data_IF_233223498563
#
_entry.id   IF_233223498563
#
_cell.length_a   1.000
_cell.length_b   1.000
_cell.length_c   1.000
_cell.angle_alpha   90.00
_cell.angle_beta   90.00
_cell.angle_gamma   90.00
#
_symmetry.space_group_name_H-M   'P 1'
#
loop_
_entity.id
_entity.type
_entity.pdbx_description
1 polymer ?
#
# COMPACT_ATOMS: atom_id res chain seq x y z
N UNK A 1 8.88 1.28 -2.78
CA UNK A 1 9.11 1.51 -2.21
C UNK A 1 9.09 -0.20 -1.41
N UNK A 2 7.99 -0.86 -1.57
CA UNK A 2 8.90 -2.34 -0.78
C UNK A 2 7.70 -2.87 -2.23
N UNK A 3 7.42 -4.49 -2.07
CA UNK A 3 6.72 -5.36 -3.15
C UNK A 3 6.48 -6.55 -2.21
N UNK A 4 5.53 -7.26 -2.87
CA UNK A 4 4.79 -8.58 -2.44
C UNK A 4 4.61 -8.87 -3.44
N UNK A 5 4.15 -10.50 -3.69
CA UNK A 5 3.61 -11.05 -4.22
C UNK A 5 2.55 -12.01 -4.41
N UNK A 6 1.25 -11.99 -4.87
CA UNK A 6 0.19 -12.81 -4.80
C UNK A 6 0.20 -14.39 -5.09
N UNK A 7 -0.96 -15.22 -4.69
CA UNK A 7 -0.64 -17.01 -5.20
C UNK A 7 -0.56 -16.93 -6.53
N UNK A 8 -0.81 -16.24 -7.68
CA UNK A 8 -1.01 -16.07 -8.95
C UNK A 8 0.17 -15.80 -9.34
N UNK A 9 1.45 -15.11 -8.21
CA UNK A 9 2.77 -14.56 -9.14
C UNK A 9 2.84 -13.13 -9.45
N UNK A 10 1.95 -12.61 -9.06
CA UNK A 10 1.43 -11.09 -9.48
C UNK A 10 2.53 -10.09 -8.66
N UNK A 11 3.13 -9.64 -8.83
CA UNK A 11 4.00 -8.71 -7.66
C UNK A 11 3.13 -7.38 -7.84
N UNK A 12 2.90 -7.36 -6.68
CA UNK A 12 2.78 -5.24 -6.75
C UNK A 12 4.10 -4.96 -5.73
N UNK A 13 4.01 -3.44 -6.67
CA UNK A 13 5.26 -2.49 -5.59
C UNK A 13 4.41 -1.43 -5.50
N UNK A 14 5.03 -0.96 -4.26
CA UNK A 14 4.65 0.21 -3.99
C UNK A 14 5.08 1.44 -4.51
N UNK A 15 4.73 2.90 -4.52
CA UNK A 15 5.33 4.06 -4.97
C UNK A 15 4.84 5.12 -3.85
N UNK A 16 5.24 5.25 -2.94
CA UNK A 16 5.00 6.53 -1.92
C UNK A 16 4.65 7.98 -2.40
N UNK A 17 5.81 8.27 -3.33
CA UNK A 17 5.59 10.16 -3.75
C UNK A 17 4.68 10.06 -4.68
N UNK A 18 4.36 9.26 -5.84
CA UNK A 18 3.35 8.81 -6.87
C UNK A 18 1.85 8.58 -6.27
N UNK A 19 1.56 8.25 -4.65
CA UNK A 19 0.06 7.39 -4.71
C UNK A 19 -0.33 6.72 -5.40
N UNK A 20 0.47 5.62 -5.56
CA UNK A 20 0.69 5.02 -6.74
C UNK A 20 0.87 3.54 -6.19
N UNK A 21 0.42 2.44 -6.43
CA UNK A 21 0.29 1.21 -6.45
C UNK A 21 0.97 0.36 -8.06
N UNK A 22 2.23 -0.50 -8.49
CA UNK A 22 1.97 -0.77 -9.88
C UNK A 22 2.05 -2.32 -9.50
N UNK A 23 1.29 -2.93 -10.62
CA UNK A 23 1.43 -4.51 -10.42
C UNK A 23 2.36 -4.66 -11.92
N UNK A 24 3.30 -6.35 -11.77
CA UNK A 24 3.88 -6.86 -12.76
C UNK A 24 3.23 -8.00 -12.88
N UNK A 25 2.99 -8.38 -13.68
CA UNK A 25 2.12 -9.83 -14.60
C UNK A 25 2.74 -9.32 -15.92
N UNK A 26 4.28 -10.38 -16.15
CA UNK A 26 4.71 -10.06 -17.17
C UNK A 26 6.29 -9.06 -17.19
N UNK A 27 6.58 -8.85 -18.61
CA UNK A 27 8.07 -8.44 -18.72
C UNK A 27 7.79 -6.81 -18.05
N UNK A 28 7.00 -5.96 -17.09
CA UNK A 28 6.62 -4.56 -17.41
C UNK A 28 5.82 -4.37 -16.15
N UNK A 29 6.02 -3.16 -15.40
CA UNK A 29 5.40 -2.75 -14.53
C UNK A 29 4.19 -2.01 -15.24
N UNK A 30 2.71 -1.92 -14.27
CA UNK A 30 1.47 -1.29 -15.18
C UNK A 30 1.02 -0.88 -13.86
N UNK A 31 0.60 0.53 -13.80
CA UNK A 31 -0.20 1.31 -12.50
C UNK A 31 -1.29 0.20 -12.19
N UNK A 32 -1.42 -0.69 -10.97
CA UNK A 32 -2.53 -1.21 -10.46
C UNK A 32 -3.77 -0.02 -9.86
N UNK A 33 -3.03 0.63 -8.72
CA UNK A 33 -3.98 2.15 -8.88
C UNK A 33 -3.32 2.96 -8.56
N UNK A 34 -3.86 3.99 -8.63
CA UNK A 34 -3.26 5.66 -8.54
C UNK A 34 -4.77 6.08 -7.61
N UNK A 35 -4.12 6.71 -6.69
CA UNK A 35 -5.34 6.98 -5.41
C UNK A 35 -4.92 7.65 -4.52
N UNK A 36 -4.61 9.35 -4.06
CA UNK A 36 -4.90 9.89 -2.91
C UNK A 36 -5.33 9.34 -1.61
N UNK A 37 -6.09 8.16 -1.30
CA UNK A 37 -6.80 7.84 -0.45
C UNK A 37 -5.56 6.46 -0.11
N UNK A 38 -4.72 6.59 -0.84
CA UNK A 38 -3.37 5.33 -0.58
C UNK A 38 -2.33 6.20 0.52
N UNK A 39 -2.81 7.73 0.61
CA UNK A 39 -1.83 8.29 1.52
C UNK A 39 -0.63 8.16 1.59
N UNK A 40 0.35 8.03 0.66
CA UNK A 40 1.84 7.88 0.50
C UNK A 40 1.91 6.10 0.55
N UNK A 41 1.54 5.34 -0.14
CA UNK A 41 1.54 3.97 0.14
C UNK A 41 2.98 3.34 0.49
N UNK A 42 3.33 2.73 1.30
CA UNK A 42 5.04 2.64 2.01
C UNK A 42 5.08 1.03 1.62
N UNK A 43 4.77 0.13 2.92
CA UNK A 43 4.88 -1.25 2.85
C UNK A 43 3.40 -1.74 2.52
N UNK A 44 3.66 -3.10 1.67
CA UNK A 44 2.53 -3.95 0.87
C UNK A 44 2.52 -5.38 0.93
N UNK A 45 1.81 -5.94 1.74
CA UNK A 45 1.69 -7.55 1.69
C UNK A 45 0.05 -7.99 0.83
N UNK A 46 0.85 -8.97 0.31
CA UNK A 46 -0.87 -9.66 -0.46
C UNK A 46 -1.32 -10.33 0.56
N UNK A 47 -2.37 -10.73 0.53
CA UNK A 47 -3.64 -11.46 1.48
C UNK A 47 -4.54 -11.83 0.98
N UNK A 48 -4.54 -13.01 0.38
CA UNK A 48 -5.47 -13.47 -0.47
C UNK A 48 -5.91 -12.67 -1.19
N UNK A 49 -7.59 -11.97 -1.10
CA UNK A 49 -7.87 -11.72 -2.33
C UNK A 49 -7.52 -9.91 -2.44
N UNK A 50 -6.96 -9.48 -1.43
CA UNK A 50 -6.69 -8.19 -0.95
C UNK A 50 -4.98 -7.98 -0.90
N UNK A 51 -4.57 -6.73 -0.82
CA UNK A 51 -3.48 -5.92 -0.36
C UNK A 51 -3.69 -5.46 1.07
N UNK A 52 -3.09 -5.72 2.09
CA UNK A 52 -2.66 -4.70 2.96
C UNK A 52 -1.45 -4.01 2.90
N UNK A 53 -1.91 -2.61 2.78
CA UNK A 53 -1.06 -1.39 2.82
C UNK A 53 -0.72 -0.95 4.18
N UNK A 54 0.73 -0.65 4.25
CA UNK A 54 0.91 0.41 5.10
C UNK A 54 0.98 1.66 4.33
N UNK A 55 0.55 2.67 4.72
CA UNK A 55 0.47 4.30 4.43
C UNK A 55 1.14 4.86 4.97
N UNK A 56 2.25 5.57 4.78
CA UNK A 56 2.67 6.43 5.16
C UNK A 56 2.14 7.69 6.18
N UNK A 57 1.06 8.54 5.10
CA UNK A 57 0.40 9.50 5.50
C UNK A 57 -0.14 10.88 4.81
N UNK A 58 -0.49 11.26 5.07
CA UNK A 58 -1.08 12.62 4.22
C UNK A 58 -0.21 13.72 3.89
N UNK A 59 -0.34 14.30 3.00
CA UNK A 59 0.01 15.69 2.39
C UNK A 59 1.75 15.85 3.23
N UNK A 60 2.24 14.75 2.46
CA UNK A 60 3.75 14.08 3.19
C UNK A 60 4.96 15.45 2.14
N UNK A 61 5.55 15.81 2.89
CA UNK A 61 6.59 16.83 2.50
C UNK A 61 7.92 16.03 2.15
N UNK A 62 8.20 16.03 0.68
CA UNK A 62 8.75 15.74 0.06
C UNK A 62 10.10 16.08 0.03
N UNK A 63 10.91 17.12 1.32
CA UNK A 63 12.32 17.34 1.60
C UNK A 63 12.34 16.75 2.79
N UNK A 64 11.65 16.38 3.32
CA UNK A 64 11.84 15.68 5.25
C UNK A 64 11.10 14.51 5.46
N UNK A 65 9.78 14.23 4.37
CA UNK A 65 8.96 12.95 4.44
C UNK A 65 7.93 13.08 5.81
N UNK A 66 7.63 14.47 6.38
CA UNK A 66 6.92 14.76 7.22
C UNK A 66 5.27 14.88 7.13
N UNK A 67 4.53 14.11 7.60
CA UNK A 67 3.33 13.96 7.17
C UNK A 67 2.31 15.31 7.94
N UNK A 68 1.26 15.73 7.35
CA UNK A 68 -0.35 16.66 7.30
C UNK A 68 -0.97 15.25 8.66
N UNK A 69 -1.16 14.51 7.93
CA UNK A 69 -1.82 13.15 8.93
C UNK A 69 -1.30 11.93 9.17
N UNK A 70 -0.76 11.59 10.31
CA UNK A 70 -0.25 10.29 9.74
C UNK A 70 -1.21 9.33 8.84
N UNK A 71 -0.21 7.98 8.61
CA UNK A 71 -0.91 6.84 8.25
C UNK A 71 -1.95 5.72 9.04
N UNK A 72 -1.77 4.51 8.35
CA UNK A 72 -2.37 3.37 8.57
C UNK A 72 -2.16 2.38 8.13
N UNK A 73 -3.24 1.17 8.21
CA UNK A 73 -3.33 0.20 7.55
C UNK A 73 -4.74 0.42 6.87
N UNK A 74 -3.94 0.06 5.50
CA UNK A 74 -5.69 0.04 4.75
C UNK A 74 -5.54 -1.35 3.71
N UNK A 75 -6.79 -1.74 2.68
CA UNK A 75 -7.20 -3.51 2.98
C UNK A 75 -7.48 -2.22 1.03
N UNK A 76 -6.74 -2.57 0.14
CA UNK A 76 -6.83 -2.47 -1.32
C UNK A 76 -7.43 -3.95 -1.62
N UNK A 77 -9.04 -4.46 -1.99
CA UNK A 77 -9.35 -5.63 -2.90
C UNK A 77 -8.68 -5.41 -3.80
N UNK A 78 -7.87 -7.02 -4.72
CA UNK A 78 -7.12 -6.92 -5.90
C UNK A 78 -8.62 -7.16 -6.98
N UNK A 79 -9.37 -7.07 -7.42
CA UNK A 79 -10.83 -7.18 -8.23
C UNK A 79 -11.07 -6.00 -8.70
N UNK A 80 -11.42 -5.01 -7.45
CA UNK A 80 -12.57 -4.11 -7.73
C UNK A 80 -11.32 -2.95 -7.45
N UNK A 81 -10.39 -2.86 -6.53
CA UNK A 81 -9.50 -1.92 -6.64
C UNK A 81 -9.81 -0.71 -4.95
N UNK A 82 -10.92 -1.10 -4.59
CA UNK A 82 -11.25 -0.37 -3.87
C UNK A 82 -10.80 -0.74 -2.35
N UNK A 83 -10.27 0.88 -1.96
CA UNK A 83 -9.52 0.97 -0.71
C UNK A 83 -10.27 1.28 0.36
N UNK A 84 -10.02 0.81 1.54
CA UNK A 84 -11.21 0.83 2.45
C UNK A 84 -9.81 1.04 3.73
N UNK A 85 -10.20 2.28 4.87
CA UNK A 85 -8.84 1.36 6.06
C UNK A 85 -9.46 0.41 7.09
N UNK A 86 -8.27 -0.34 7.25
CA UNK A 86 -8.21 -0.99 8.26
C UNK A 86 -9.29 -0.52 9.80
N UNK A 87 -10.35 -1.26 9.99
CA UNK A 87 -10.46 -1.09 11.44
C UNK A 87 -9.66 -1.27 12.97
N UNK A 88 -9.93 0.09 13.59
CA UNK A 88 -8.81 0.11 14.48
C UNK A 88 -7.32 0.50 14.12
N UNK A 89 -7.05 0.53 13.01
CA UNK A 89 -5.87 0.83 12.31
C UNK A 89 -5.28 1.94 11.49
N UNK A 90 -6.41 2.73 12.03
CA UNK A 90 -6.29 4.54 11.17
C UNK A 90 -5.55 5.14 11.86
N UNK A 91 -4.78 6.31 10.99
CA UNK A 91 -4.43 7.71 11.69
C UNK A 91 -3.28 7.22 12.79
N UNK A 92 -2.46 6.16 13.32
CA UNK A 92 -1.73 5.93 13.60
C UNK A 92 -0.17 6.16 14.12
N UNK A 93 0.28 6.17 13.12
CA UNK A 93 1.85 6.31 12.62
C UNK A 93 1.93 6.68 10.85
N UNK A 94 3.33 7.31 11.11
CA UNK A 94 3.77 6.71 9.13
C UNK A 94 4.63 5.48 8.73
N UNK A 95 3.93 4.82 8.48
CA UNK A 95 4.15 2.98 8.59
C UNK A 95 5.04 2.64 7.21
N UNK A 96 6.24 2.38 7.45
CA UNK A 96 7.09 2.15 6.25
C UNK A 96 6.99 0.58 5.89
N UNK A 97 7.11 -0.70 6.61
CA UNK A 97 6.74 -1.64 6.08
C UNK A 97 5.69 -2.49 7.19
N UNK A 98 5.27 -3.88 6.69
CA UNK A 98 3.83 -4.66 6.58
C UNK A 98 4.04 -5.79 6.93
N UNK A 99 4.00 -6.99 7.80
CA UNK A 99 4.30 -8.34 7.15
C UNK A 99 3.38 -9.12 8.34
N UNK A 100 2.75 -10.00 7.98
CA UNK A 100 1.70 -10.92 8.50
C UNK A 100 2.50 -11.84 9.56
N UNK A 101 2.36 -12.11 10.89
CA UNK A 101 2.93 -12.78 11.35
C UNK A 101 1.79 -14.36 11.89
N UNK A 102 2.06 -15.59 11.34
CA UNK A 102 1.03 -16.73 11.63
C UNK A 102 0.81 -17.46 10.29
N UNK A 103 0.01 -18.43 10.10
CA UNK A 103 -0.31 -19.34 8.52
C UNK A 103 -0.81 -17.92 7.87
N UNK A 104 -0.77 -18.22 6.60
CA UNK A 104 -1.07 -16.87 5.59
C UNK A 104 -1.76 -17.92 4.54
#
# INVERSE_FOLDING_TARGET
NDMTQDSAGKVYVSDMLADTIYRIDGDKPEPFIKDALLASPNGVFADGDRLIVASWGKGINRKNFSTAEPGGLLSVDLATRKITPLPGAQSFADLDGVVAIGDT
#
